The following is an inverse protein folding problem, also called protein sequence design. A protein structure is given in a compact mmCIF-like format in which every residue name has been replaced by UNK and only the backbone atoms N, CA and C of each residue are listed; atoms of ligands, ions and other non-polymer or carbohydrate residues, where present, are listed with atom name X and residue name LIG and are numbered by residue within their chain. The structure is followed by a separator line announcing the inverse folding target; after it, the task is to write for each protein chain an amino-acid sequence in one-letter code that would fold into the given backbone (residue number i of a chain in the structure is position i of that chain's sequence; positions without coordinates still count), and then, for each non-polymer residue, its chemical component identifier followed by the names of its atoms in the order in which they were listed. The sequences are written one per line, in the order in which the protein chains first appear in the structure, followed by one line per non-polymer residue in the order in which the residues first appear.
data_IF_009195002176
#
_entry.id   IF_009195002176
#
_cell.length_a   1.000
_cell.length_b   1.000
_cell.length_c   1.000
_cell.angle_alpha   90.00
_cell.angle_beta   90.00
_cell.angle_gamma   90.00
#
_symmetry.space_group_name_H-M   'P 1'
#
loop_
_entity.id
_entity.type
_entity.pdbx_description
1 polymer ?
#
# COMPACT_ATOMS: atom_id res chain seq x y z
N UNK A 1 4.37 -20.12 7.29
CA UNK A 1 3.94 -20.73 6.64
C UNK A 1 4.61 -21.57 5.66
N UNK A 2 3.87 -22.72 5.42
CA UNK A 2 3.85 -23.97 4.81
C UNK A 2 4.05 -23.98 3.33
N UNK A 3 4.20 -24.46 2.32
CA UNK A 3 3.48 -24.78 0.72
C UNK A 3 2.00 -25.16 0.96
N UNK A 4 1.26 -25.19 -0.22
CA UNK A 4 0.42 -25.39 -0.68
C UNK A 4 0.54 -27.67 -0.39
N UNK A 5 -0.30 -28.54 0.23
CA UNK A 5 -0.54 -29.86 0.12
C UNK A 5 -0.41 -30.16 -1.31
N UNK A 6 -1.31 -29.37 -2.45
CA UNK A 6 -1.44 -29.99 -3.50
C UNK A 6 -1.95 -28.67 -4.34
N UNK A 7 -0.08 -27.97 -4.92
CA UNK A 7 -0.05 -27.03 -5.42
C UNK A 7 -0.33 -27.14 -6.62
N UNK A 8 -1.51 -26.11 -8.03
CA UNK A 8 -1.51 -26.20 -8.90
C UNK A 8 -0.68 -26.02 -9.96
N UNK A 9 -0.19 -26.36 -10.91
CA UNK A 9 0.84 -25.96 -11.98
C UNK A 9 0.46 -24.74 -12.15
N UNK A 10 1.35 -23.54 -12.10
CA UNK A 10 1.24 -22.19 -12.97
C UNK A 10 0.80 -21.05 -11.21
N UNK A 11 0.43 -21.77 -10.22
CA UNK A 11 0.50 -20.96 -9.37
C UNK A 11 2.20 -20.51 -8.59
N UNK A 12 1.45 -19.27 -8.29
CA UNK A 12 2.28 -18.18 -7.22
C UNK A 12 2.33 -18.07 -6.10
N UNK A 13 3.29 -17.77 -5.40
CA UNK A 13 3.04 -17.49 -3.96
C UNK A 13 3.88 -16.26 -3.36
N UNK A 14 3.78 -15.25 -3.15
CA UNK A 14 4.76 -15.13 -2.18
C UNK A 14 5.38 -15.32 -0.85
N UNK A 15 6.61 -16.25 -0.49
CA UNK A 15 6.87 -16.86 0.81
C UNK A 15 7.19 -15.74 1.46
N UNK A 16 6.60 -16.65 3.13
CA UNK A 16 6.35 -15.48 3.96
C UNK A 16 7.72 -14.84 4.82
N UNK A 17 8.21 -14.51 5.89
CA UNK A 17 9.41 -14.93 6.50
C UNK A 17 9.63 -15.53 7.47
N UNK A 18 8.84 -16.73 7.78
CA UNK A 18 9.38 -17.98 8.09
C UNK A 18 8.32 -19.09 7.82
N UNK A 19 8.90 -19.35 6.68
CA UNK A 19 8.54 -20.38 5.67
C UNK A 19 9.29 -22.05 6.66
N UNK A 20 8.12 -22.52 6.00
CA UNK A 20 8.71 -24.15 6.17
C UNK A 20 8.23 -25.31 5.46
N UNK A 21 8.65 -26.44 5.55
CA UNK A 21 8.35 -27.74 4.30
C UNK A 21 9.57 -27.15 3.07
N UNK A 22 8.63 -27.16 2.09
CA UNK A 22 9.80 -26.63 0.70
C UNK A 22 9.93 -26.00 0.46
N UNK A 23 9.77 -24.57 1.63
CA UNK A 23 10.36 -23.28 1.35
C UNK A 23 11.30 -22.68 2.26
N UNK A 24 11.82 -23.72 2.95
CA UNK A 24 13.12 -23.42 4.27
C UNK A 24 14.00 -22.85 3.26
N UNK A 25 14.65 -21.82 3.78
CA UNK A 25 15.32 -20.86 3.26
C UNK A 25 15.29 -19.96 2.26
N UNK A 26 13.80 -20.01 1.77
CA UNK A 26 13.46 -19.13 0.87
C UNK A 26 12.50 -17.92 1.06
N UNK A 27 12.43 -17.07 2.81
CA UNK A 27 11.79 -16.14 2.64
C UNK A 27 11.39 -15.01 1.85
N UNK A 28 10.60 -14.38 1.85
CA UNK A 28 10.35 -12.95 1.18
C UNK A 28 10.43 -13.99 -0.34
N UNK A 29 11.13 -14.85 -0.97
CA UNK A 29 10.77 -15.31 -2.37
C UNK A 29 9.47 -15.31 -3.07
N UNK A 30 9.63 -15.04 -4.20
CA UNK A 30 8.11 -15.48 -5.43
C UNK A 30 8.59 -17.18 -5.45
N UNK A 31 7.47 -17.96 -5.23
CA UNK A 31 7.87 -19.43 -5.21
C UNK A 31 6.75 -19.54 -6.31
N UNK A 32 7.12 -20.30 -7.70
CA UNK A 32 5.82 -20.67 -8.37
C UNK A 32 6.17 -22.49 -8.91
N UNK A 33 4.83 -22.76 -8.95
CA UNK A 33 4.85 -24.37 -8.85
C UNK A 33 4.54 -24.87 -10.18
N UNK A 34 5.62 -25.84 -10.65
CA UNK A 34 5.84 -25.85 -12.11
C UNK A 34 5.51 -27.51 -12.25
N UNK A 35 5.89 -28.20 -13.40
CA UNK A 35 5.63 -29.73 -13.68
C UNK A 35 6.44 -30.44 -13.20
N UNK A 36 7.76 -29.22 -13.06
CA UNK A 36 9.54 -30.03 -12.48
C UNK A 36 9.05 -29.39 -10.72
N UNK A 37 8.22 -29.01 -10.37
CA UNK A 37 7.98 -29.15 -9.15
C UNK A 37 8.07 -27.19 -8.44
N UNK A 38 8.56 -27.14 -7.39
CA UNK A 38 9.00 -25.69 -6.74
C UNK A 38 9.92 -24.96 -7.65
N UNK A 39 10.15 -23.58 -8.17
CA UNK A 39 10.81 -22.52 -8.55
C UNK A 39 10.89 -21.03 -7.87
N UNK A 40 11.93 -21.04 -7.51
CA UNK A 40 12.18 -19.73 -6.59
C UNK A 40 12.77 -18.11 -7.48
N UNK A 41 12.31 -17.52 -7.07
CA UNK A 41 13.19 -15.80 -8.08
C UNK A 41 12.98 -15.19 -6.10
N UNK A 42 14.42 -14.56 -6.20
CA UNK A 42 14.74 -13.85 -5.31
C UNK A 42 14.21 -12.14 -5.54
N UNK A 43 13.52 -11.94 -4.70
CA UNK A 43 13.19 -10.70 -5.05
C UNK A 43 14.13 -9.62 -4.80
N UNK A 44 14.17 -8.34 -5.93
CA UNK A 44 14.68 -7.16 -5.74
C UNK A 44 14.27 -5.79 -5.51
N UNK A 45 14.63 -4.68 -4.92
CA UNK A 45 13.78 -3.53 -4.37
C UNK A 45 13.59 -3.09 -6.03
N UNK A 46 11.72 -3.00 -6.19
CA UNK A 46 11.54 -2.34 -6.92
C UNK A 46 10.14 -3.53 -7.71
N UNK A 47 10.37 -4.54 -7.42
CA UNK A 47 10.02 -5.98 -7.81
C UNK A 47 7.92 -5.50 -7.26
N UNK A 48 7.27 -5.71 -8.28
CA UNK A 48 5.87 -5.76 -7.96
C UNK A 48 5.48 -6.91 -7.92
N UNK A 49 4.37 -7.58 -7.43
CA UNK A 49 3.15 -7.93 -7.69
C UNK A 49 1.77 -8.20 -7.35
N UNK A 50 0.99 -8.36 -8.01
CA UNK A 50 -0.91 -8.30 -7.63
C UNK A 50 -1.10 -9.99 -6.70
N UNK A 51 -1.08 -9.57 -5.68
CA UNK A 51 -2.02 -10.14 -4.60
C UNK A 51 -3.33 -10.59 -4.80
N UNK A 52 -3.64 -11.79 -5.47
CA UNK A 52 -5.11 -12.19 -6.17
C UNK A 52 -6.13 -11.98 -4.82
N UNK A 53 -5.47 -12.81 -3.26
CA UNK A 53 -6.11 -13.58 -2.05
C UNK A 53 -6.71 -11.69 -1.51
N UNK A 54 -5.64 -10.83 -1.56
CA UNK A 54 -6.30 -9.37 -0.96
C UNK A 54 -6.70 -8.39 -2.40
N UNK A 55 -6.50 -8.47 -3.68
CA UNK A 55 -6.85 -7.75 -4.17
C UNK A 55 -5.84 -6.11 -4.12
N UNK A 56 -4.68 -6.47 -3.78
CA UNK A 56 -3.74 -5.82 -3.32
C UNK A 56 -2.54 -5.76 -4.33
N UNK A 57 -2.10 -5.15 -4.60
CA UNK A 57 -0.26 -4.51 -4.88
C UNK A 57 0.76 -4.98 -4.28
N UNK A 58 1.24 -6.08 -4.35
CA UNK A 58 2.72 -5.89 -3.23
C UNK A 58 3.68 -5.44 -4.05
N UNK A 59 4.75 -4.66 -3.35
CA UNK A 59 6.01 -4.32 -3.91
C UNK A 59 6.98 -4.62 -3.03
N UNK A 60 8.15 -5.08 -3.52
CA UNK A 60 9.20 -5.55 -2.85
C UNK A 60 9.91 -4.62 -2.13
N UNK A 61 10.57 -3.85 -0.81
CA UNK A 61 11.22 -2.76 -0.63
C UNK A 61 11.58 -3.27 0.60
N UNK A 62 13.11 -2.31 0.60
CA UNK A 62 14.01 -2.65 1.34
C UNK A 62 13.98 -4.19 2.56
N UNK A 63 14.29 -4.92 1.75
CA UNK A 63 14.10 -6.59 2.38
C UNK A 63 12.85 -7.03 2.68
N UNK A 64 11.48 -6.05 2.47
CA UNK A 64 10.60 -7.02 2.74
C UNK A 64 9.03 -6.62 1.99
N UNK A 65 7.99 -7.38 1.63
CA UNK A 65 7.15 -7.32 0.92
C UNK A 65 5.57 -6.05 1.68
N UNK A 66 5.99 -5.17 0.59
CA UNK A 66 4.85 -4.11 1.44
C UNK A 66 3.73 -4.26 0.68
N UNK A 67 2.46 -4.36 1.21
CA UNK A 67 1.12 -4.80 0.55
C UNK A 67 0.22 -3.59 0.58
N UNK A 68 -0.69 -3.29 -0.08
CA UNK A 68 -1.38 -2.35 -0.60
C UNK A 68 -0.92 -0.93 -0.40
N UNK A 69 0.71 -0.70 -0.48
CA UNK A 69 1.28 0.93 -0.30
C UNK A 69 1.58 1.00 -1.66
N UNK A 70 1.17 2.38 -1.99
CA UNK A 70 1.88 2.98 -3.34
C UNK A 70 2.72 4.43 -2.48
N UNK A 71 4.27 4.13 -2.67
CA UNK A 71 4.82 5.23 -2.84
C UNK A 71 5.45 5.71 -4.11
N UNK A 72 5.01 7.08 -3.99
CA UNK A 72 5.79 8.23 -5.09
C UNK A 72 5.53 9.61 -4.43
N UNK A 73 6.02 10.72 -5.10
CA UNK A 73 6.06 12.19 -4.72
C UNK A 73 5.02 12.99 -5.09
N UNK A 74 4.19 12.17 -6.20
CA UNK A 74 3.30 12.91 -6.61
C UNK A 74 2.21 11.86 -7.42
N UNK A 75 0.73 11.98 -7.52
CA UNK A 75 -0.10 11.66 -8.56
C UNK A 75 -0.83 12.74 -9.84
N UNK A 76 -0.18 11.81 -11.18
CA UNK A 76 -0.55 12.96 -12.21
C UNK A 76 -1.45 12.13 -12.85
N UNK A 77 -2.79 12.74 -13.52
CA UNK A 77 -3.72 12.25 -14.23
C UNK A 77 -3.37 13.24 -15.56
N UNK A 78 -3.83 12.49 -16.81
CA UNK A 78 -3.89 13.28 -18.17
C UNK A 78 -2.93 14.48 -17.81
N UNK A 79 -1.61 14.39 -17.64
CA UNK A 79 -0.69 15.48 -17.33
C UNK A 79 -0.74 16.37 -16.29
N UNK A 80 -1.74 16.16 -15.70
CA UNK A 80 -2.09 17.12 -14.52
C UNK A 80 -1.79 16.90 -13.15
N UNK A 81 -1.43 17.23 -11.95
CA UNK A 81 -0.56 17.09 -11.28
C UNK A 81 -2.06 16.80 -9.95
N UNK A 82 -2.64 15.74 -9.28
CA UNK A 82 -4.18 15.66 -8.74
C UNK A 82 -3.61 15.81 -7.14
N UNK A 83 -2.38 15.07 -6.60
CA UNK A 83 -1.81 14.78 -5.76
C UNK A 83 -0.22 15.27 -5.58
N UNK A 84 0.02 16.08 -4.67
CA UNK A 84 1.13 16.19 -3.95
C UNK A 84 2.10 16.04 -2.88
N UNK A 85 2.70 17.06 -2.61
CA UNK A 85 3.22 16.85 -1.37
C UNK A 85 2.17 17.47 -0.52
N UNK A 86 1.99 16.65 0.87
CA UNK A 86 1.43 17.65 2.01
C UNK A 86 1.52 18.58 2.20
N UNK A 87 0.03 19.85 1.99
CA UNK A 87 0.14 21.08 2.46
C UNK A 87 0.40 20.84 3.40
N UNK A 88 0.57 22.54 4.03
CA UNK A 88 0.54 23.39 5.68
C UNK A 88 -0.93 22.89 6.65
N UNK A 89 -0.84 23.49 7.67
CA UNK A 89 -1.92 23.19 8.61
C UNK A 89 -2.72 24.09 8.20
N UNK A 90 -4.25 24.05 7.90
CA UNK A 90 -5.07 24.88 7.84
C UNK A 90 -5.66 25.68 9.01
N UNK A 91 -5.80 26.78 9.80
CA UNK A 91 -6.18 26.67 11.27
C UNK A 91 -8.19 26.68 11.14
N UNK A 92 -8.32 26.33 12.36
CA UNK A 92 -9.85 26.23 12.31
C UNK A 92 -10.33 27.92 12.29
N UNK A 93 -11.57 28.07 11.68
CA UNK A 93 -12.10 29.64 11.80
C UNK A 93 -12.22 30.49 13.21
N UNK A 94 -11.51 31.38 13.93
CA UNK A 94 -12.06 31.72 15.07
C UNK A 94 -12.05 33.44 14.83
N UNK A 95 -12.14 33.86 15.91
CA UNK A 95 -12.74 35.48 16.10
C UNK A 95 -14.11 35.72 15.29
N UNK A 96 -14.12 37.28 15.01
CA UNK A 96 -15.26 37.48 14.00
C UNK A 96 -16.48 37.92 14.96
N UNK A 97 -16.99 39.38 14.42
CA UNK A 97 -18.17 40.08 15.44
C UNK A 97 -19.37 39.37 14.62
N UNK A 98 -19.85 39.17 13.10
CA UNK A 98 -20.60 37.58 13.26
C UNK A 98 -20.48 36.59 13.53
N UNK A 99 -21.03 35.68 13.48
CA UNK A 99 -20.50 34.15 14.05
C UNK A 99 -21.38 33.73 13.15
N UNK A 100 -20.98 32.78 12.02
CA UNK A 100 -21.97 31.46 11.30
C UNK A 100 -22.12 30.78 12.40
N UNK A 101 -22.53 29.75 12.66
CA UNK A 101 -22.41 28.71 13.15
C UNK A 101 -22.39 27.61 12.40
N UNK A 102 -23.53 27.64 11.11
CA UNK A 102 -23.22 26.78 10.54
C UNK A 102 -22.74 26.47 9.75
N UNK A 103 -21.62 27.48 8.95
CA UNK A 103 -20.65 27.72 8.04
C UNK A 103 -19.36 27.04 8.81
N UNK A 104 -19.07 28.02 10.27
CA UNK A 104 -17.86 27.14 10.62
C UNK A 104 -18.06 25.48 10.90
N UNK A 105 -19.41 24.79 11.44
CA UNK A 105 -19.71 23.49 11.49
C UNK A 105 -18.85 23.03 10.03
N UNK A 106 -19.45 23.16 9.29
CA UNK A 106 -19.33 22.72 7.95
C UNK A 106 -17.79 22.59 7.52
N UNK A 107 -17.07 24.14 7.72
CA UNK A 107 -15.80 24.27 7.75
C UNK A 107 -14.83 23.50 8.31
N UNK A 108 -15.31 22.90 9.81
CA UNK A 108 -14.73 22.11 10.55
C UNK A 108 -14.91 20.46 10.33
N UNK A 109 -15.86 20.30 9.57
CA UNK A 109 -16.46 18.79 8.85
C UNK A 109 -15.04 18.85 7.64
N UNK A 110 -14.90 19.66 6.63
CA UNK A 110 -13.92 19.95 5.61
C UNK A 110 -12.31 20.14 6.19
N UNK A 111 -12.38 20.36 6.96
CA UNK A 111 -11.00 20.56 7.49
C UNK A 111 -10.32 18.82 8.42
N UNK A 112 -11.41 18.47 9.05
CA UNK A 112 -11.89 16.88 9.56
C UNK A 112 -10.88 15.85 8.79
N UNK A 113 -11.89 16.19 7.09
CA UNK A 113 -11.78 15.36 6.13
C UNK A 113 -10.60 15.44 5.23
N UNK A 114 -10.18 16.34 5.30
CA UNK A 114 -8.74 16.51 4.20
C UNK A 114 -7.47 15.72 5.13
N UNK A 115 -7.61 16.48 6.80
CA UNK A 115 -6.40 15.88 7.28
C UNK A 115 -6.57 14.93 7.96
N UNK A 116 -7.71 13.66 7.80
CA UNK A 116 -7.96 13.06 7.89
C UNK A 116 -7.38 11.63 6.87
N UNK A 117 -7.35 12.34 5.54
CA UNK A 117 -7.02 11.65 4.35
C UNK A 117 -5.35 11.94 3.98
N UNK A 118 -4.49 13.06 5.32
CA UNK A 118 -3.12 12.88 5.23
C UNK A 118 -2.92 14.16 3.94
N UNK A 119 -4.20 15.09 3.64
CA UNK A 119 -3.91 15.83 2.47
C UNK A 119 -3.29 17.40 3.14
N UNK A 120 -2.94 17.49 4.51
CA UNK A 120 -2.56 18.91 5.11
C UNK A 120 -1.88 18.05 6.23
N UNK A 121 -1.40 19.26 6.98
CA UNK A 121 -1.13 18.90 8.53
C UNK A 121 -2.16 19.32 9.10
N UNK A 122 -2.03 18.45 10.50
CA UNK A 122 -3.17 18.44 11.62
C UNK A 122 -2.42 20.42 12.45
#
# INVERSE_FOLDING_TARGET
MSPPGSPTVGSCYIVAASPTGAWVGKQHNLAAFTSGGWRFIAPIDGMAAYVRASSLWAAFRSGAWELGVLRGTSVVLAGQQVLGARASAIPSPTGGTTVDAEARSAIAQILGAIRQHGLIET
#
